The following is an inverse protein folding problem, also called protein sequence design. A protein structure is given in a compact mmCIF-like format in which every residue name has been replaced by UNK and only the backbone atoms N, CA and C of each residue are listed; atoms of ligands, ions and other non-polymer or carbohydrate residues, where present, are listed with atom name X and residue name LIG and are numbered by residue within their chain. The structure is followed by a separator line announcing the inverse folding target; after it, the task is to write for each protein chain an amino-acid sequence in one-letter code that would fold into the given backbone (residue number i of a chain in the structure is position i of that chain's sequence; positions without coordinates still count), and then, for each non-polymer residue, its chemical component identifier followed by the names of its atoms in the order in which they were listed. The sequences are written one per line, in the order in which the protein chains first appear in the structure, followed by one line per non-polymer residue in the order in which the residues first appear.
data_IF_410545302272
#
_entry.id   IF_410545302272
#
_cell.length_a   1.000
_cell.length_b   1.000
_cell.length_c   1.000
_cell.angle_alpha   90.00
_cell.angle_beta   90.00
_cell.angle_gamma   90.00
#
_symmetry.space_group_name_H-M   'P 1'
#
loop_
_entity.id
_entity.type
_entity.pdbx_description
1 polymer ?
#
# COMPACT_ATOMS: atom_id res chain seq x y z
N UNK A 1 0.74 -7.47 5.40
CA UNK A 1 0.08 -5.98 4.52
C UNK A 1 -0.91 -5.77 5.50
N UNK A 2 -0.92 -4.21 6.16
CA UNK A 2 -2.35 -4.14 7.23
C UNK A 2 -3.04 -2.73 6.13
N UNK A 3 -4.47 -2.96 6.41
CA UNK A 3 -5.30 -1.60 5.75
C UNK A 3 -5.59 -1.19 7.36
N UNK A 4 -5.31 -0.05 7.61
CA UNK A 4 -6.41 1.20 8.15
C UNK A 4 -7.91 1.28 7.86
N UNK A 5 -8.27 1.37 6.95
CA UNK A 5 -9.63 1.92 6.19
C UNK A 5 -9.03 2.12 4.67
N UNK A 6 -9.38 1.44 3.77
CA UNK A 6 -9.91 1.99 2.35
C UNK A 6 -10.99 0.89 1.40
N UNK A 7 -11.91 1.72 1.05
CA UNK A 7 -12.75 0.85 0.53
C UNK A 7 -13.89 -0.01 1.56
N UNK A 8 -14.55 -0.96 1.22
CA UNK A 8 -14.59 -1.60 2.58
C UNK A 8 -14.14 -2.63 3.37
N UNK A 9 -12.26 -2.11 3.40
CA UNK A 9 -11.52 -2.90 4.08
C UNK A 9 -11.40 -1.85 5.19
N UNK A 10 -11.88 -2.64 6.44
CA UNK A 10 -11.49 -1.65 7.86
C UNK A 10 -10.42 -2.92 8.61
N UNK A 11 -9.29 -2.18 9.08
CA UNK A 11 -8.32 -2.88 9.82
C UNK A 11 -7.97 -4.09 9.38
N UNK A 12 -7.84 -4.32 8.66
CA UNK A 12 -7.63 -5.87 8.01
C UNK A 12 -5.98 -5.76 7.48
N UNK A 13 -5.66 -7.37 7.98
CA UNK A 13 -4.16 -7.57 8.07
C UNK A 13 -4.52 -8.91 6.67
N UNK A 14 -3.31 -8.70 5.45
CA UNK A 14 -3.48 -9.64 4.25
C UNK A 14 -1.82 -10.44 4.44
N UNK A 15 -1.59 -11.25 4.23
CA UNK A 15 -0.55 -12.37 4.60
C UNK A 15 -0.51 -13.01 5.46
N UNK A 16 0.73 -13.57 5.74
CA UNK A 16 2.17 -13.68 5.08
C UNK A 16 2.26 -13.62 3.54
N UNK A 17 3.04 -13.51 2.86
CA UNK A 17 2.95 -13.66 1.58
C UNK A 17 4.05 -14.26 1.49
N UNK A 18 4.57 -16.13 1.23
CA UNK A 18 5.63 -16.77 1.80
C UNK A 18 5.96 -17.27 0.75
N UNK A 19 5.14 -17.40 -0.67
CA UNK A 19 4.86 -17.99 -1.80
C UNK A 19 5.32 -17.20 -3.19
N UNK A 20 6.15 -17.35 -3.78
CA UNK A 20 6.88 -16.41 -4.83
C UNK A 20 5.91 -16.30 -5.93
N UNK A 21 4.49 -16.77 -5.51
CA UNK A 21 3.23 -16.72 -6.26
C UNK A 21 1.69 -16.42 -5.66
N UNK A 22 1.34 -15.66 -5.03
CA UNK A 22 -0.03 -15.25 -4.05
C UNK A 22 -0.68 -15.39 -5.03
N UNK A 23 -1.84 -16.14 -4.79
CA UNK A 23 -3.26 -15.94 -5.75
C UNK A 23 -4.36 -15.65 -4.87
N UNK A 24 -4.90 -14.01 -5.25
CA UNK A 24 -6.27 -13.81 -4.44
C UNK A 24 -7.38 -13.91 -5.22
N UNK A 25 -8.10 -14.87 -4.80
CA UNK A 25 -9.52 -15.61 -5.56
C UNK A 25 -10.46 -15.46 -4.36
N UNK A 26 -11.59 -15.39 -4.93
CA UNK A 26 -13.02 -14.24 -4.88
C UNK A 26 -14.00 -14.26 -5.88
N UNK A 27 -15.11 -14.31 -5.17
CA UNK A 27 -16.20 -13.78 -6.50
C UNK A 27 -16.35 -12.06 -6.70
N UNK A 28 -16.89 -11.71 -7.16
CA UNK A 28 -17.03 -10.25 -8.06
C UNK A 28 -17.39 -9.80 -6.46
N UNK A 29 -16.71 -8.26 -6.59
CA UNK A 29 -16.63 -7.72 -5.21
C UNK A 29 -16.39 -8.08 -3.98
N UNK A 30 -15.60 -9.05 -3.76
CA UNK A 30 -15.21 -9.40 -3.04
C UNK A 30 -13.69 -8.80 -2.66
N UNK A 31 -13.38 -7.40 -3.14
CA UNK A 31 -12.41 -6.24 -2.85
C UNK A 31 -11.13 -6.98 -3.68
N UNK A 32 -10.96 -7.25 -4.59
CA UNK A 32 -9.81 -7.72 -5.55
C UNK A 32 -9.16 -6.88 -6.27
N UNK A 33 -9.92 -5.90 -6.99
CA UNK A 33 -9.74 -4.43 -6.97
C UNK A 33 -9.48 -3.24 -6.13
N UNK A 34 -9.99 -3.53 -4.84
CA UNK A 34 -10.09 -2.14 -3.92
C UNK A 34 -8.66 -2.79 -3.50
N UNK A 35 -7.83 -4.21 -3.15
CA UNK A 35 -6.84 -4.90 -3.05
C UNK A 35 -5.48 -3.92 -3.38
N UNK A 36 -5.82 -4.54 -4.38
CA UNK A 36 -5.09 -3.96 -5.50
C UNK A 36 -4.80 -2.53 -5.78
N UNK A 37 -5.80 -1.35 -5.74
CA UNK A 37 -5.62 0.36 -5.60
C UNK A 37 -4.80 0.67 -4.70
N UNK A 38 -5.26 0.17 -3.37
CA UNK A 38 -4.55 0.20 -1.97
C UNK A 38 -2.94 0.00 -1.82
N UNK A 39 -2.66 -1.48 -3.11
CA UNK A 39 -1.11 -1.94 -3.07
C UNK A 39 -0.66 -0.53 -3.81
N UNK A 40 -1.36 -0.02 -4.84
CA UNK A 40 -0.68 0.47 -6.10
C UNK A 40 -0.79 2.34 -5.40
N UNK A 41 -1.57 2.50 -4.37
CA UNK A 41 -1.93 4.16 -3.70
C UNK A 41 -0.51 4.04 -2.26
N UNK A 42 -0.42 3.00 -1.78
CA UNK A 42 0.81 2.57 -0.82
C UNK A 42 2.24 3.31 -1.75
N UNK A 43 2.01 2.42 -2.52
CA UNK A 43 3.36 2.52 -3.66
C UNK A 43 3.73 3.89 -4.11
N UNK A 44 2.31 4.18 -4.86
CA UNK A 44 2.58 5.23 -6.02
C UNK A 44 1.64 6.84 -5.25
N UNK A 45 1.12 6.84 -4.44
CA UNK A 45 0.38 7.84 -3.82
C UNK A 45 -1.14 7.73 -4.22
N UNK A 46 -2.39 8.79 -3.86
CA UNK A 46 -3.51 8.79 -3.42
C UNK A 46 -4.08 8.84 -5.09
N UNK A 47 -4.46 9.01 -5.81
CA UNK A 47 -5.23 8.90 -7.09
C UNK A 47 -6.32 10.60 -6.45
N UNK A 48 -5.91 11.51 -8.09
CA UNK A 48 -6.99 12.83 -7.74
C UNK A 48 -8.17 12.18 -7.56
N UNK A 49 -9.04 12.85 -6.36
CA UNK A 49 -10.50 12.59 -6.04
C UNK A 49 -11.31 12.82 -7.36
N UNK A 50 -12.19 12.23 -7.40
CA UNK A 50 -13.40 11.98 -8.72
C UNK A 50 -12.63 11.73 -10.01
N UNK A 51 -11.11 10.79 -9.88
CA UNK A 51 -10.96 9.64 -10.59
C UNK A 51 -11.23 8.38 -9.97
N UNK A 52 -11.02 7.40 -11.36
CA UNK A 52 -10.98 5.86 -11.52
C UNK A 52 -10.06 5.60 -9.90
N UNK A 53 -10.60 4.16 -9.72
CA UNK A 53 -9.76 3.77 -7.93
C UNK A 53 -9.22 4.70 -6.82
N UNK A 54 -10.03 5.79 -6.69
CA UNK A 54 -10.35 6.45 -5.45
C UNK A 54 -11.34 5.52 -4.53
N UNK A 55 -10.67 5.10 -3.51
CA UNK A 55 -11.77 4.33 -2.33
C UNK A 55 -11.42 4.91 -1.36
N UNK A 56 -12.25 5.63 -0.69
CA UNK A 56 -12.31 6.40 0.46
C UNK A 56 -12.88 5.07 1.76
N UNK A 57 -12.53 5.40 2.69
CA UNK A 57 -12.94 4.24 3.60
C UNK A 57 -13.90 4.46 4.39
N UNK A 58 -15.13 3.55 3.82
CA UNK A 58 -16.61 2.83 3.93
C UNK A 58 -16.69 2.54 5.62
N UNK A 59 -16.18 1.85 6.30
CA UNK A 59 -16.19 1.30 6.76
C UNK A 59 -15.41 1.56 8.27
N UNK A 60 -14.61 2.43 8.51
CA UNK A 60 -13.96 3.30 9.08
C UNK A 60 -12.35 2.84 9.32
N UNK A 61 -11.60 3.76 10.03
CA UNK A 61 -10.14 3.77 9.82
C UNK A 61 -9.41 4.76 9.29
N UNK A 62 -8.33 5.09 9.16
CA UNK A 62 -7.77 6.13 8.85
C UNK A 62 -7.54 5.74 7.09
N UNK A 63 -7.81 6.37 6.25
CA UNK A 63 -7.95 6.44 5.23
C UNK A 63 -6.29 5.61 4.36
N UNK A 64 -5.49 4.41 4.40
CA UNK A 64 -4.31 4.41 4.25
C UNK A 64 -3.87 2.86 5.04
N UNK A 65 -2.42 2.84 5.14
CA UNK A 65 -2.15 1.60 5.54
C UNK A 65 -0.50 1.30 5.50
N UNK A 66 0.03 0.53 5.80
CA UNK A 66 1.58 0.07 5.53
C UNK A 66 1.25 -1.32 4.75
N UNK A 67 2.92 -1.46 3.79
CA UNK A 67 2.68 -2.45 3.97
C UNK A 67 4.42 -3.05 4.03
N UNK A 68 5.10 -3.86 4.06
CA UNK A 68 6.46 -4.43 4.62
C UNK A 68 7.15 -4.99 3.49
N UNK A 69 8.19 -4.44 2.36
CA UNK A 69 8.86 -4.69 1.64
C UNK A 69 10.41 -5.23 1.74
N UNK A 70 11.05 -6.25 0.97
CA UNK A 70 12.19 -6.27 1.28
C UNK A 70 12.96 -5.78 -0.42
N UNK A 71 14.09 -5.20 -0.48
CA UNK A 71 15.05 -5.09 -1.27
C UNK A 71 15.73 -6.36 -1.78
N UNK A 72 16.85 -6.58 -2.70
CA UNK A 72 17.47 -7.17 -3.62
C UNK A 72 18.55 -8.15 -2.53
N UNK A 73 18.86 -7.22 -1.30
CA UNK A 73 19.80 -7.94 -0.37
C UNK A 73 19.05 -8.56 0.66
N UNK A 74 17.53 -8.55 0.94
CA UNK A 74 16.56 -9.47 1.88
C UNK A 74 16.31 -7.99 2.79
N UNK A 75 16.95 -6.76 3.04
CA UNK A 75 16.39 -5.84 3.91
C UNK A 75 15.22 -5.04 4.19
N UNK A 76 14.78 -5.62 5.16
CA UNK A 76 12.87 -5.46 4.79
C UNK A 76 12.50 -3.56 5.75
N UNK A 77 11.77 -3.14 4.81
CA UNK A 77 11.34 -1.85 5.08
C UNK A 77 9.30 -2.00 5.25
N UNK A 78 9.21 -1.29 6.20
CA UNK A 78 7.74 -0.57 6.40
C UNK A 78 7.54 0.15 5.28
N UNK A 79 6.51 0.73 4.53
CA UNK A 79 5.98 1.51 3.72
C UNK A 79 4.94 2.08 4.27
N UNK A 80 4.76 2.98 4.52
CA UNK A 80 3.53 3.22 4.94
C UNK A 80 3.04 4.30 4.52
N UNK A 81 1.70 5.08 4.13
CA UNK A 81 0.78 5.97 3.28
C UNK A 81 -0.10 5.89 3.70
N UNK A 82 -0.88 7.61 4.70
CA UNK A 82 -2.08 7.70 4.99
C UNK A 82 -2.41 9.10 3.96
N UNK A 83 -3.58 9.50 3.66
CA UNK A 83 -4.52 10.60 3.05
C UNK A 83 -4.04 11.50 3.78
N UNK A 84 -3.39 12.38 3.08
CA UNK A 84 -3.11 14.17 3.54
C UNK A 84 -3.09 15.00 2.26
N UNK A 85 -2.34 16.14 2.39
CA UNK A 85 -2.31 17.33 1.58
C UNK A 85 -1.67 16.43 0.47
N UNK A 86 -1.67 16.69 -0.69
CA UNK A 86 -0.11 16.82 -1.85
C UNK A 86 -0.34 15.09 -2.17
N UNK A 87 -1.15 13.75 -2.11
CA UNK A 87 -1.19 12.63 -2.45
C UNK A 87 -0.85 11.94 -1.06
N UNK A 88 -0.71 12.53 0.07
CA UNK A 88 -0.82 11.52 0.98
C UNK A 88 0.46 11.46 2.04
N UNK A 89 0.80 11.47 2.94
CA UNK A 89 1.85 11.67 3.68
C UNK A 89 2.61 10.23 3.87
N UNK A 90 4.04 9.34 3.77
CA UNK A 90 4.83 8.73 3.20
C UNK A 90 5.44 8.77 4.36
N UNK A 91 5.75 7.73 5.30
CA UNK A 91 6.50 6.94 6.13
C UNK A 91 7.67 5.96 5.56
N UNK A 92 8.77 5.69 5.46
CA UNK A 92 9.43 4.65 5.23
C UNK A 92 10.13 4.16 6.43
N UNK A 93 10.14 3.29 6.75
CA UNK A 93 11.32 2.55 8.19
C UNK A 93 11.72 1.52 8.56
N UNK A 94 12.75 1.11 8.65
CA UNK A 94 13.59 -0.89 9.13
C UNK A 94 12.60 -0.78 9.95
N UNK A 95 13.19 -2.18 9.99
CA UNK A 95 12.15 -2.90 11.22
C UNK A 95 12.69 -2.61 12.29
N UNK A 96 14.08 -1.95 12.43
CA UNK A 96 14.36 -1.49 13.60
C UNK A 96 14.24 0.25 13.64
N UNK A 97 12.87 0.52 13.25
CA UNK A 97 12.21 1.54 13.89
C UNK A 97 12.97 2.94 12.94
N UNK A 98 14.64 2.66 12.09
CA UNK A 98 15.08 3.81 11.53
C UNK A 98 14.43 4.57 10.38
N UNK A 99 14.02 5.97 10.24
CA UNK A 99 13.47 6.02 9.38
C UNK A 99 14.26 6.86 8.11
N UNK A 100 13.66 6.50 6.70
CA UNK A 100 14.26 6.67 5.43
C UNK A 100 13.57 8.06 4.88
N UNK A 101 14.36 8.74 4.04
CA UNK A 101 14.01 9.85 3.45
C UNK A 101 12.98 8.96 1.87
N UNK A 102 12.16 10.15 1.17
CA UNK A 102 10.83 9.60 0.16
C UNK A 102 11.47 8.72 -0.96
N UNK A 103 13.40 9.44 -0.83
CA UNK A 103 14.01 8.81 -1.90
C UNK A 103 14.52 7.27 -2.04
N UNK A 104 13.48 6.88 -0.58
CA UNK A 104 14.27 5.45 -0.14
C UNK A 104 12.91 4.21 -0.99
N UNK A 105 11.76 4.88 -1.42
CA UNK A 105 11.25 4.42 -1.91
C UNK A 105 11.37 4.25 -3.46
N UNK A 106 12.09 5.06 -3.75
CA UNK A 106 12.03 5.45 -5.30
C UNK A 106 13.51 3.75 -5.64
N UNK A 107 14.16 4.32 -4.59
CA UNK A 107 15.38 2.91 -4.80
C UNK A 107 14.66 1.58 -4.47
N UNK A 108 13.57 1.43 -3.74
CA UNK A 108 12.57 0.16 -3.23
C UNK A 108 12.19 0.14 -4.64
N UNK A 109 11.42 0.89 -5.22
CA UNK A 109 10.85 0.88 -6.73
C UNK A 109 11.51 0.70 -8.01
N UNK A 110 12.70 0.68 -7.89
CA UNK A 110 13.38 0.52 -9.13
C UNK A 110 13.08 1.03 -10.47
N UNK A 111 13.04 0.22 -11.25
CA UNK A 111 12.37 0.59 -12.67
C UNK A 111 10.34 0.76 -12.83
N UNK A 112 9.87 0.00 -11.77
CA UNK A 112 8.69 0.35 -11.79
C UNK A 112 8.00 1.34 -11.60
N UNK A 113 6.83 1.70 -12.23
CA UNK A 113 6.34 2.65 -12.95
C UNK A 113 4.70 2.82 -12.07
N UNK A 114 4.14 3.65 -11.99
CA UNK A 114 2.72 3.26 -12.04
C UNK A 114 1.28 3.21 -13.01
N UNK A 115 2.54 3.54 -14.68
CA UNK A 115 1.60 3.36 -15.79
C UNK A 115 1.37 1.70 -16.27
N UNK A 116 0.11 1.02 -16.48
CA UNK A 116 -0.41 0.56 -17.32
C UNK A 116 -1.71 1.06 -18.42
#
# INVERSE_FOLDING_TARGET
MYIDGFGHFAQRTFGPFNAPITIFQGENEAGKSTLLAFIRTVLYGFPTRGRNEYYPPFRGGRHGGHMVVSDDSGTRYMVERYAAARGGDLIIKGLDGTSYSDGKLRELLGHASKEV
#
